data_IF_442000087490
#
_entry.id   IF_442000087490
#
_cell.length_a   1.000
_cell.length_b   1.000
_cell.length_c   1.000
_cell.angle_alpha   90.00
_cell.angle_beta   90.00
_cell.angle_gamma   90.00
#
_symmetry.space_group_name_H-M   'P 1'
#
loop_
_entity.id
_entity.type
_entity.pdbx_description
1 polymer ?
#
# COMPACT_ATOMS: atom_id res chain seq x y z
N UNK A 1 -3.24 -8.82 10.63
CA UNK A 1 -4.93 -8.28 11.20
C UNK A 1 -5.35 -6.99 11.66
N UNK A 2 -5.98 -6.21 10.86
CA UNK A 2 -6.18 -4.66 10.32
C UNK A 2 -7.07 -4.28 11.54
N UNK A 3 -7.98 -5.30 11.76
CA UNK A 3 -9.25 -5.07 12.83
C UNK A 3 -8.65 -4.45 13.78
N UNK A 4 -8.38 -5.10 14.70
CA UNK A 4 -7.55 -4.72 16.27
C UNK A 4 -7.29 -3.47 15.96
N UNK A 5 -6.20 -3.47 15.30
CA UNK A 5 -5.98 -1.74 14.85
C UNK A 5 -6.60 -0.59 14.49
N UNK A 6 -7.48 -0.68 13.58
CA UNK A 6 -8.73 0.02 13.51
C UNK A 6 -9.27 0.24 14.66
N UNK A 7 -9.80 -1.04 15.46
CA UNK A 7 -10.52 -0.55 16.65
C UNK A 7 -9.74 0.15 17.81
N UNK A 8 -8.27 -0.08 17.98
CA UNK A 8 -7.41 0.89 19.04
C UNK A 8 -7.71 2.18 17.99
N UNK A 9 -7.08 2.47 16.93
CA UNK A 9 -6.62 3.76 16.35
C UNK A 9 -7.92 4.91 16.35
N UNK A 10 -9.67 4.37 16.17
CA UNK A 10 -10.65 5.17 16.40
C UNK A 10 -11.22 5.54 17.80
N UNK A 11 -10.65 4.96 19.12
CA UNK A 11 -10.57 5.27 20.28
C UNK A 11 -9.60 6.21 20.66
N UNK A 12 -8.51 6.50 19.68
CA UNK A 12 -7.37 7.88 19.78
C UNK A 12 -6.43 6.64 21.42
N UNK A 13 -6.20 5.62 21.50
CA UNK A 13 -5.70 4.94 22.45
C UNK A 13 -4.58 4.75 21.83
N UNK A 14 -3.24 4.75 21.31
CA UNK A 14 -2.19 3.62 20.91
C UNK A 14 -1.99 3.98 19.57
N UNK A 15 -1.04 3.14 19.12
CA UNK A 15 -0.27 3.90 17.72
C UNK A 15 -0.40 2.29 16.49
N UNK A 16 -0.61 2.70 15.72
CA UNK A 16 -0.49 1.18 14.55
C UNK A 16 -0.14 1.77 12.93
N UNK A 17 0.58 0.94 12.88
CA UNK A 17 0.98 0.64 11.46
C UNK A 17 0.02 0.77 10.18
N UNK A 18 0.85 1.42 8.86
CA UNK A 18 0.00 1.74 7.80
C UNK A 18 0.94 2.37 6.53
N UNK A 19 0.81 1.60 5.43
CA UNK A 19 1.33 1.59 4.05
C UNK A 19 1.47 3.18 4.45
N UNK A 20 2.45 3.50 4.23
CA UNK A 20 2.20 5.12 3.80
C UNK A 20 2.02 5.69 2.96
N UNK A 21 2.17 5.08 1.75
CA UNK A 21 1.47 5.40 0.64
C UNK A 21 -0.11 5.98 0.72
N UNK A 22 -0.90 5.51 1.70
CA UNK A 22 -2.16 5.71 2.01
C UNK A 22 -1.98 6.85 3.31
N UNK A 23 -1.14 7.27 4.00
CA UNK A 23 -1.53 8.05 4.94
C UNK A 23 -2.63 9.14 5.18
N UNK A 24 -2.08 10.01 4.04
CA UNK A 24 -3.50 10.92 4.03
C UNK A 24 -4.53 10.57 4.01
N UNK A 25 -4.79 9.36 3.41
CA UNK A 25 -6.61 8.89 3.31
C UNK A 25 -6.34 8.33 4.67
N UNK A 26 -5.68 7.34 5.02
CA UNK A 26 -5.82 7.15 6.51
C UNK A 26 -5.67 7.85 7.80
N UNK A 27 -4.89 9.35 8.13
CA UNK A 27 -5.38 10.40 8.78
C UNK A 27 -6.92 11.11 8.60
N UNK A 28 -7.23 11.18 7.16
CA UNK A 28 -8.96 11.51 6.82
C UNK A 28 -9.93 10.51 7.85
N UNK A 29 -9.92 9.73 7.22
CA UNK A 29 -10.70 7.99 7.61
C UNK A 29 -10.93 7.57 9.06
N UNK A 30 -9.63 7.70 9.19
CA UNK A 30 -9.39 7.37 10.61
C UNK A 30 -9.19 8.30 11.96
N UNK A 31 -9.46 9.74 11.54
CA UNK A 31 -8.95 10.89 12.02
C UNK A 31 -7.84 11.23 13.74
N UNK A 32 -6.27 10.04 12.87
CA UNK A 32 -5.59 10.43 13.57
C UNK A 32 -4.55 10.87 13.01
N UNK A 33 -3.13 11.11 13.43
CA UNK A 33 -2.14 12.02 13.20
C UNK A 33 -0.94 11.02 12.63
N UNK A 34 0.08 11.20 11.83
CA UNK A 34 0.95 10.84 11.20
C UNK A 34 2.38 11.46 11.83
N UNK A 35 3.07 10.18 12.29
CA UNK A 35 4.48 10.30 13.25
C UNK A 35 5.39 10.01 12.26
N UNK A 36 5.33 9.09 11.44
CA UNK A 36 6.68 8.91 10.99
C UNK A 36 6.95 7.79 10.03
N UNK A 37 7.43 7.27 9.13
CA UNK A 37 8.07 6.23 8.43
C UNK A 37 8.84 4.95 9.23
N UNK A 38 9.00 3.83 9.31
CA UNK A 38 9.73 2.69 10.18
C UNK A 38 10.33 2.60 8.74
N UNK A 39 11.91 3.20 8.59
CA UNK A 39 12.41 3.32 6.83
C UNK A 39 13.08 1.58 7.20
N UNK A 40 13.12 0.59 7.76
CA UNK A 40 13.64 -0.52 7.92
C UNK A 40 12.99 -1.38 7.70
N UNK A 41 11.18 -0.74 7.44
CA UNK A 41 10.06 -1.45 7.14
C UNK A 41 9.95 -1.72 5.77
N UNK A 42 10.04 -2.53 5.13
CA UNK A 42 9.51 -2.42 3.83
C UNK A 42 8.63 -3.51 3.26
N UNK A 43 7.55 -2.76 2.69
CA UNK A 43 6.07 -4.16 2.55
C UNK A 43 6.13 -3.87 0.95
N UNK A 44 6.47 -5.34 0.02
CA UNK A 44 6.16 -5.40 -1.21
C UNK A 44 5.16 -5.90 -1.83
N UNK A 45 4.83 -5.19 -2.82
CA UNK A 45 3.29 -5.96 -3.38
C UNK A 45 3.90 -6.44 -4.65
N UNK A 46 3.22 -7.58 -4.80
CA UNK A 46 3.38 -8.70 -5.98
C UNK A 46 1.74 -8.38 -6.88
N UNK A 47 2.44 -8.65 -8.21
CA UNK A 47 1.11 -8.74 -9.23
C UNK A 47 1.03 -10.06 -9.71
N UNK A 48 0.37 -10.71 -9.22
CA UNK A 48 0.06 -12.35 -9.75
C UNK A 48 -0.95 -12.76 -10.92
N UNK A 49 -0.20 -13.58 -11.59
CA UNK A 49 -1.16 -13.94 -12.73
C UNK A 49 -1.04 -15.29 -13.47
N UNK A 50 -1.75 -16.32 -13.50
CA UNK A 50 -2.16 -17.83 -13.59
C UNK A 50 -0.82 -18.22 -14.93
N UNK A 51 -1.27 -17.06 -16.27
CA UNK A 51 -0.54 -16.91 -17.16
C UNK A 51 1.04 -17.49 -17.07
N UNK A 52 1.60 -17.74 -17.78
CA UNK A 52 3.27 -17.66 -17.84
C UNK A 52 3.48 -17.11 -19.16
N UNK A 53 2.85 -16.76 -19.88
CA UNK A 53 2.76 -15.86 -20.84
C UNK A 53 2.14 -15.07 -20.58
N UNK A 54 1.86 -13.37 -20.58
CA UNK A 54 0.85 -12.32 -20.68
C UNK A 54 0.00 -12.04 -22.01
N UNK A 55 -1.01 -13.22 -22.31
CA UNK A 55 -1.75 -12.89 -23.75
C UNK A 55 -2.96 -12.23 -23.55
N UNK A 56 -3.49 -12.63 -22.73
CA UNK A 56 -4.64 -11.68 -22.53
C UNK A 56 -4.80 -10.18 -22.57
N UNK A 57 -5.51 -9.56 -23.54
CA UNK A 57 -5.26 -7.59 -23.82
C UNK A 57 -5.36 -7.14 -22.92
N UNK A 58 -6.15 -7.27 -21.99
CA UNK A 58 -6.52 -6.65 -20.47
C UNK A 58 -5.15 -6.57 -19.54
N UNK A 59 -5.16 -7.92 -19.52
CA UNK A 59 -3.72 -8.10 -18.47
C UNK A 59 -2.61 -7.46 -19.06
N UNK A 60 -2.61 -7.63 -20.11
CA UNK A 60 -0.66 -6.99 -20.72
C UNK A 60 -1.34 -5.38 -20.62
N UNK A 61 -2.00 -4.51 -20.98
CA UNK A 61 -2.71 -2.99 -20.57
C UNK A 61 -2.44 -2.98 -18.68
N UNK A 62 -3.19 -3.80 -18.25
CA UNK A 62 -2.83 -3.76 -16.26
C UNK A 62 -1.58 -3.45 -16.13
N UNK A 63 -1.14 -4.59 -16.70
CA UNK A 63 0.64 -4.97 -16.15
C UNK A 63 1.95 -4.12 -16.96
N UNK A 64 1.13 -3.57 -18.25
CA UNK A 64 2.30 -2.49 -18.68
C UNK A 64 2.48 -1.20 -18.51
N UNK A 65 0.96 -0.64 -17.81
CA UNK A 65 1.04 0.57 -17.11
C UNK A 65 1.14 0.88 -15.94
N UNK A 66 0.89 -0.64 -14.96
CA UNK A 66 1.55 -0.63 -13.39
C UNK A 66 2.77 -0.49 -13.83
N UNK A 67 3.83 -1.08 -14.68
CA UNK A 67 5.59 -1.07 -15.20
C UNK A 67 5.70 0.01 -15.17
N UNK A 68 4.69 1.04 -15.77
CA UNK A 68 5.36 2.40 -16.18
C UNK A 68 4.95 3.61 -15.37
N UNK A 69 3.48 3.43 -14.08
CA UNK A 69 3.64 4.12 -13.24
C UNK A 69 4.07 3.57 -11.58
N UNK A 70 3.73 2.37 -11.77
CA UNK A 70 4.36 2.35 -10.01
C UNK A 70 5.28 1.55 -9.74
N UNK A 71 6.38 1.03 -10.48
CA UNK A 71 7.61 0.86 -10.83
C UNK A 71 8.84 1.83 -11.66
N UNK A 72 8.22 2.85 -11.76
CA UNK A 72 8.96 4.12 -12.49
C UNK A 72 9.37 5.12 -11.58
N UNK A 73 9.29 5.10 -10.65
CA UNK A 73 10.95 5.34 -8.95
C UNK A 73 10.54 4.98 -7.69
N UNK A 74 11.44 4.32 -7.58
CA UNK A 74 12.28 5.01 -6.38
C UNK A 74 13.74 4.75 -6.31
N UNK A 75 14.72 5.87 -6.68
CA UNK A 75 16.43 5.59 -6.36
C UNK A 75 16.39 5.75 -4.68
N UNK A 76 17.03 4.93 -3.78
CA UNK A 76 17.14 5.20 -2.54
C UNK A 76 17.70 6.27 -2.08
#
# INVERSE_FOLDING_TARGET
>A
DSALLKAFGREGQGFFAAPAVLADEIAQQYQVEWLGTADDLVEEFYAISVERRITHPAVSVITATARGKLFARHPL
#
